data_IF_914326860983
#
_entry.id   IF_914326860983
#
_cell.length_a   1.000
_cell.length_b   1.000
_cell.length_c   1.000
_cell.angle_alpha   90.00
_cell.angle_beta   90.00
_cell.angle_gamma   90.00
#
_symmetry.space_group_name_H-M   'P 1'
#
loop_
_entity.id
_entity.type
_entity.pdbx_description
1 polymer ?
#
# COMPACT_ATOMS: atom_id res chain seq x y z
N UNK A 1 -4.00 25.51 75.85
CA UNK A 1 -3.87 26.11 74.23
C UNK A 1 -3.68 24.58 73.71
N UNK A 2 -3.91 23.41 73.39
CA UNK A 2 -3.94 21.90 72.52
C UNK A 2 -2.59 22.73 71.35
N UNK A 3 -1.73 22.52 71.03
CA UNK A 3 -1.08 22.64 69.82
C UNK A 3 -1.06 21.27 68.89
N UNK A 4 -2.11 21.00 67.86
CA UNK A 4 -2.44 19.60 67.36
C UNK A 4 -1.34 19.75 65.88
N UNK A 5 -0.27 18.73 65.96
CA UNK A 5 0.14 18.47 64.81
C UNK A 5 -0.05 18.42 63.76
N UNK A 6 0.23 19.63 62.74
CA UNK A 6 -0.26 19.73 61.19
C UNK A 6 0.51 18.59 60.66
N UNK A 7 -0.03 17.30 60.27
CA UNK A 7 0.59 16.06 59.77
C UNK A 7 0.12 16.76 58.43
N UNK A 8 1.27 17.37 57.59
CA UNK A 8 1.07 18.16 56.46
C UNK A 8 1.09 16.32 55.43
N UNK A 9 -0.70 15.88 54.96
CA UNK A 9 -0.53 14.80 54.20
C UNK A 9 -0.70 15.23 53.20
N UNK A 10 1.03 14.82 52.31
CA UNK A 10 1.59 15.38 51.28
C UNK A 10 1.08 14.28 50.66
N UNK A 11 -0.13 14.36 49.90
CA UNK A 11 -1.24 13.92 49.08
C UNK A 11 -0.31 14.32 47.66
N UNK A 12 0.36 13.90 46.99
CA UNK A 12 0.60 13.35 45.56
C UNK A 12 -0.68 14.14 44.69
N UNK A 13 -0.60 15.34 44.52
CA UNK A 13 -1.38 16.31 43.35
C UNK A 13 -0.55 15.06 41.92
N UNK A 14 -1.51 13.77 42.05
CA UNK A 14 -1.52 13.13 40.81
C UNK A 14 -2.13 14.12 39.32
N UNK A 15 -0.75 14.56 38.95
CA UNK A 15 -1.07 15.41 37.97
C UNK A 15 -1.51 14.69 36.94
N UNK A 16 -2.76 14.05 36.83
CA UNK A 16 -3.80 13.50 35.87
C UNK A 16 -4.52 14.74 35.24
N UNK A 17 -3.50 15.36 34.66
CA UNK A 17 -3.97 15.95 33.09
C UNK A 17 -4.24 14.84 32.77
N UNK A 18 -5.62 14.22 32.50
CA UNK A 18 -5.97 13.69 31.38
C UNK A 18 -6.01 14.26 30.15
N UNK A 19 -4.90 14.01 29.90
CA UNK A 19 -4.32 14.13 28.29
C UNK A 19 -4.47 12.87 27.78
N UNK A 20 -5.41 13.56 27.13
CA UNK A 20 -6.16 12.67 25.74
C UNK A 20 -4.85 11.73 24.98
N UNK A 21 -5.12 10.27 24.90
CA UNK A 21 -3.68 9.80 24.29
C UNK A 21 -3.48 10.23 23.17
N UNK A 22 -4.09 11.07 22.83
CA UNK A 22 -3.63 12.31 21.44
C UNK A 22 -2.53 12.87 21.89
N UNK A 23 -1.88 13.35 23.09
CA UNK A 23 -0.90 14.03 23.16
C UNK A 23 0.56 13.46 23.51
N UNK A 24 0.37 12.06 24.20
CA UNK A 24 1.40 11.78 23.99
C UNK A 24 1.78 10.70 22.60
N UNK A 25 1.59 10.76 21.69
CA UNK A 25 1.60 10.12 20.31
C UNK A 25 2.24 11.21 18.99
N UNK A 26 3.34 12.10 19.87
CA UNK A 26 4.59 12.14 18.87
C UNK A 26 3.64 13.60 17.98
N UNK A 27 5.14 14.37 17.86
CA UNK A 27 5.23 15.28 17.25
C UNK A 27 4.18 16.03 15.61
N UNK A 28 3.22 15.41 15.84
CA UNK A 28 2.36 15.21 14.23
C UNK A 28 1.03 15.43 14.40
N UNK A 29 0.95 15.95 15.66
CA UNK A 29 -0.28 16.63 15.94
C UNK A 29 -1.27 17.59 14.99
N UNK A 30 -1.79 17.58 14.17
CA UNK A 30 -1.65 18.13 13.26
C UNK A 30 -1.70 18.23 11.37
N UNK A 31 -1.06 16.42 11.38
CA UNK A 31 -1.38 15.48 10.09
C UNK A 31 -2.09 14.43 10.10
N UNK A 32 -3.35 13.82 10.29
CA UNK A 32 -4.05 13.10 11.03
C UNK A 32 -4.03 12.16 8.90
N UNK A 33 -3.29 11.53 9.11
CA UNK A 33 -3.57 10.02 8.49
C UNK A 33 -4.20 9.47 8.71
N UNK A 34 -5.83 9.60 8.44
CA UNK A 34 -7.20 8.59 9.51
C UNK A 34 -6.43 7.54 9.90
N UNK A 35 -6.89 6.32 10.53
CA UNK A 35 -6.66 4.39 10.37
C UNK A 35 -7.34 4.17 9.57
N UNK A 36 -8.21 4.63 8.73
CA UNK A 36 -8.69 3.95 7.35
C UNK A 36 -7.63 4.71 6.17
N UNK A 37 -7.22 5.34 6.85
CA UNK A 37 -5.70 5.73 5.58
C UNK A 37 -4.74 4.98 6.01
N UNK A 38 -4.27 4.63 7.21
CA UNK A 38 -3.43 3.85 7.80
C UNK A 38 -3.56 2.54 7.13
N UNK A 39 -4.71 2.14 7.61
CA UNK A 39 -5.28 0.57 6.69
C UNK A 39 -5.30 0.88 5.18
N UNK A 40 -5.69 2.07 4.70
CA UNK A 40 -5.75 2.15 3.17
C UNK A 40 -3.87 1.82 2.33
N UNK A 41 -3.41 2.61 3.13
CA UNK A 41 -1.88 2.61 3.00
C UNK A 41 -1.48 1.02 3.65
N UNK A 42 -1.55 0.53 4.60
CA UNK A 42 -1.04 -0.84 5.10
C UNK A 42 -1.51 -1.65 4.42
N UNK A 43 -3.19 -2.18 3.66
CA UNK A 43 -3.86 -2.83 2.73
C UNK A 43 -3.95 -2.47 1.44
N UNK A 44 -3.73 -1.65 0.79
CA UNK A 44 -3.79 -0.75 -0.50
C UNK A 44 -2.13 0.56 -1.35
N UNK A 45 -1.55 0.30 -0.17
CA UNK A 45 -0.20 1.09 -1.10
C UNK A 45 0.24 -0.17 -1.99
N UNK A 46 -0.95 -0.79 -2.93
CA UNK A 46 -1.07 -0.96 -4.28
C UNK A 46 -0.82 0.09 -5.04
N UNK A 47 -0.96 -0.41 -6.65
CA UNK A 47 -0.77 0.65 -7.90
C UNK A 47 -2.69 1.06 -7.55
N UNK A 48 -3.17 2.33 -7.17
CA UNK A 48 -4.18 2.46 -7.48
C UNK A 48 -4.46 3.56 -8.02
N UNK A 49 -5.40 3.99 -8.79
CA UNK A 49 -5.97 4.91 -9.68
C UNK A 49 -7.16 6.03 -9.47
N UNK A 50 -7.34 7.15 -9.16
CA UNK A 50 -8.35 7.38 -8.30
C UNK A 50 -9.50 7.37 -9.15
N UNK A 51 -9.54 7.02 -10.36
CA UNK A 51 -10.90 6.69 -11.04
C UNK A 51 -11.00 5.01 -11.08
N UNK A 52 -10.17 4.46 -10.54
CA UNK A 52 -10.56 3.03 -10.99
C UNK A 52 -10.98 2.24 -12.35
N UNK A 53 -10.22 2.73 -13.41
CA UNK A 53 -10.86 2.33 -14.40
C UNK A 53 -10.16 1.29 -14.57
N UNK A 54 -10.92 -0.03 -15.51
CA UNK A 54 -10.47 -1.14 -15.53
C UNK A 54 -9.77 -1.64 -16.36
N UNK A 55 -9.68 -0.24 -17.45
CA UNK A 55 -8.76 -0.27 -19.00
C UNK A 55 -6.92 -0.16 -18.20
N UNK A 56 -6.69 0.61 -17.20
CA UNK A 56 -5.75 0.89 -16.69
C UNK A 56 -5.62 0.47 -15.25
N UNK A 57 -5.84 -0.34 -14.30
CA UNK A 57 -5.99 -1.22 -13.70
C UNK A 57 -6.29 -2.00 -13.80
N UNK A 58 -5.45 -3.65 -13.14
CA UNK A 58 -6.31 -4.90 -12.93
C UNK A 58 -5.74 -5.70 -11.72
N UNK A 59 -6.63 -6.29 -11.62
CA UNK A 59 -6.28 -7.03 -10.13
C UNK A 59 -5.72 -9.38 -10.71
N UNK A 60 -5.42 -9.85 -10.43
CA UNK A 60 -5.23 -11.00 -10.84
C UNK A 60 -4.68 -11.87 -10.10
N UNK A 61 -3.77 -13.11 -10.54
CA UNK A 61 -3.31 -14.32 -10.20
C UNK A 61 -2.02 -14.57 -10.91
N UNK A 62 -0.93 -14.67 -10.47
CA UNK A 62 0.46 -15.17 -11.35
C UNK A 62 0.30 -16.67 -11.87
N UNK A 63 0.41 -16.62 -13.00
CA UNK A 63 0.12 -18.26 -13.79
C UNK A 63 1.41 -19.64 -13.29
N UNK A 64 3.00 -18.66 -13.28
CA UNK A 64 3.63 -19.58 -12.24
C UNK A 64 4.90 -18.88 -12.00
N UNK A 65 5.94 -19.11 -11.71
CA UNK A 65 6.96 -18.84 -11.21
C UNK A 65 7.60 -17.94 -12.10
N UNK A 66 7.99 -16.77 -11.73
CA UNK A 66 8.27 -15.66 -12.52
C UNK A 66 9.92 -15.51 -12.18
N UNK A 67 10.83 -15.03 -12.80
CA UNK A 67 12.06 -14.45 -12.52
C UNK A 67 12.49 -13.28 -11.84
N UNK A 68 13.80 -13.07 -11.45
CA UNK A 68 13.96 -11.59 -10.44
C UNK A 68 13.42 -10.73 -11.73
N UNK A 69 12.82 -10.99 -12.32
CA UNK A 69 12.79 -8.93 -12.92
C UNK A 69 11.24 -9.62 -14.30
N UNK A 70 10.91 -10.55 -13.80
CA UNK A 70 9.93 -11.29 -14.72
C UNK A 70 8.21 -11.49 -13.69
N UNK A 71 7.34 -11.31 -14.60
CA UNK A 71 6.07 -11.84 -13.40
C UNK A 71 5.31 -12.35 -14.46
N UNK A 72 5.28 -13.71 -14.43
CA UNK A 72 4.07 -14.07 -15.11
C UNK A 72 3.39 -14.07 -14.81
N UNK A 73 1.46 -13.25 -14.96
CA UNK A 73 0.60 -13.18 -15.11
C UNK A 73 -0.41 -13.60 -15.64
N UNK A 74 -1.70 -14.23 -14.94
CA UNK A 74 -3.00 -14.43 -15.82
C UNK A 74 -3.88 -13.45 -16.23
N UNK A 75 -4.18 -13.62 -17.22
CA UNK A 75 -5.40 -12.99 -17.60
C UNK A 75 -5.52 -11.91 -18.17
N UNK A 76 -4.13 -11.22 -18.96
CA UNK A 76 -4.16 -9.31 -19.31
C UNK A 76 -4.20 -9.56 -20.40
N UNK A 77 -5.46 -9.04 -20.81
CA UNK A 77 -6.04 -9.22 -22.15
C UNK A 77 -5.49 -8.07 -23.17
N UNK A 78 -4.92 -6.62 -22.83
CA UNK A 78 -4.40 -6.10 -23.29
C UNK A 78 -2.88 -5.93 -24.33
N UNK A 79 -2.82 -4.96 -25.56
CA UNK A 79 -2.07 -5.09 -26.53
C UNK A 79 -0.73 -4.80 -25.80
N UNK A 80 0.49 -5.46 -26.25
CA UNK A 80 1.88 -5.18 -26.07
C UNK A 80 1.95 -3.75 -25.37
N UNK A 81 2.99 -3.52 -24.74
CA UNK A 81 3.41 -2.33 -23.93
C UNK A 81 2.28 -1.56 -23.14
N UNK A 82 1.16 -2.19 -23.47
CA UNK A 82 -0.30 -1.13 -22.48
C UNK A 82 0.83 -1.10 -21.14
N UNK A 83 1.11 -1.57 -20.58
CA UNK A 83 1.39 -1.38 -19.01
C UNK A 83 2.58 -0.82 -19.06
N UNK A 84 3.46 -0.02 -19.83
CA UNK A 84 4.82 0.40 -19.63
C UNK A 84 4.62 1.66 -18.54
N UNK A 85 5.63 1.97 -17.65
CA UNK A 85 5.19 3.05 -16.99
C UNK A 85 4.54 3.27 -15.82
N UNK A 86 3.98 1.97 -16.18
CA UNK A 86 2.80 1.73 -14.67
C UNK A 86 3.59 1.37 -13.66
N UNK A 87 2.72 0.35 -12.23
CA UNK A 87 3.69 -0.34 -11.44
C UNK A 87 2.96 -1.37 -10.92
N UNK A 88 3.42 -2.52 -10.42
CA UNK A 88 2.94 -4.04 -10.23
C UNK A 88 3.31 -3.95 -8.82
N UNK A 89 2.31 -4.75 -7.91
CA UNK A 89 2.60 -5.15 -6.75
C UNK A 89 1.90 -6.38 -6.35
N UNK A 90 2.75 -7.19 -5.79
CA UNK A 90 2.32 -8.59 -5.27
C UNK A 90 1.30 -8.16 -4.25
N UNK A 91 0.32 -8.84 -3.73
CA UNK A 91 -0.52 -8.87 -2.77
C UNK A 91 -0.60 -9.71 -1.94
N UNK A 92 -0.13 -10.94 -1.96
CA UNK A 92 -0.20 -11.79 -1.27
C UNK A 92 0.72 -12.95 -1.44
N UNK A 93 0.65 -13.84 -0.69
CA UNK A 93 1.93 -15.10 -0.73
C UNK A 93 3.52 -14.50 0.05
N UNK A 94 4.20 -15.19 -0.51
CA UNK A 94 5.53 -15.20 -0.09
C UNK A 94 6.07 -13.45 -0.73
N UNK A 95 5.53 -13.09 -1.66
CA UNK A 95 6.13 -12.15 -2.22
C UNK A 95 5.49 -10.85 -1.89
N UNK A 96 4.44 -11.34 -1.28
CA UNK A 96 3.49 -9.83 -0.51
C UNK A 96 4.32 -8.61 -0.27
N UNK A 97 3.92 -7.78 -0.83
CA UNK A 97 4.46 -6.27 -0.94
C UNK A 97 5.90 -6.05 -1.81
N UNK A 98 6.27 -7.10 -2.57
CA UNK A 98 7.39 -6.98 -4.12
C UNK A 98 6.70 -6.61 -5.46
N UNK A 99 7.14 -6.01 -5.71
CA UNK A 99 6.97 -5.27 -7.01
C UNK A 99 7.60 -4.08 -7.42
N UNK A 100 7.49 -3.68 -8.87
CA UNK A 100 8.32 -2.40 -9.30
C UNK A 100 7.92 -1.38 -10.68
N UNK A 101 8.28 -0.41 -11.16
CA UNK A 101 8.14 -0.58 -12.31
C UNK A 101 8.18 -1.06 -13.19
N UNK A 102 6.89 -0.68 -14.00
CA UNK A 102 7.21 -1.83 -15.91
C UNK A 102 7.56 -1.45 -16.71
N UNK A 103 8.71 -2.05 -17.42
CA UNK A 103 9.48 -1.34 -18.43
C UNK A 103 9.27 -2.37 -19.75
N UNK A 104 8.84 -3.22 -19.84
CA UNK A 104 7.87 -4.48 -20.46
C UNK A 104 6.47 -5.30 -20.58
N UNK A 105 6.10 -5.53 -21.53
CA UNK A 105 4.65 -6.00 -21.45
C UNK A 105 4.22 -6.87 -22.98
N UNK A 106 4.30 -8.10 -22.55
CA UNK A 106 4.34 -9.17 -24.05
C UNK A 106 2.78 -10.06 -23.74
N UNK A 107 1.86 -9.43 -24.53
CA UNK A 107 0.41 -9.90 -24.29
C UNK A 107 -0.03 -11.13 -24.81
N UNK A 108 1.45 -11.79 -25.57
CA UNK A 108 0.91 -13.18 -26.03
C UNK A 108 2.02 -14.08 -24.82
N UNK A 109 2.14 -13.88 -24.18
CA UNK A 109 2.70 -14.58 -22.81
C UNK A 109 2.31 -13.77 -21.70
N UNK A 110 1.09 -13.11 -21.61
CA UNK A 110 1.02 -12.13 -20.02
C UNK A 110 2.14 -11.79 -19.09
N UNK A 111 3.76 -11.70 -20.04
CA UNK A 111 4.46 -11.86 -19.37
C UNK A 111 4.93 -9.66 -18.94
N UNK A 112 5.48 -9.34 -17.48
CA UNK A 112 5.53 -8.12 -17.44
C UNK A 112 7.07 -8.38 -16.52
N UNK A 113 8.10 -7.44 -17.54
CA UNK A 113 9.00 -7.27 -16.99
C UNK A 113 9.20 -5.85 -16.11
N UNK A 114 9.96 -5.88 -15.00
CA UNK A 114 9.85 -4.87 -14.25
C UNK A 114 11.31 -4.28 -13.91
N UNK A 115 11.49 -2.78 -13.95
CA UNK A 115 13.03 -2.01 -13.32
C UNK A 115 13.18 -2.73 -12.10
N UNK A 116 14.05 -3.12 -11.76
CA UNK A 116 15.16 -3.48 -10.73
C UNK A 116 14.16 -3.14 -9.51
N UNK A 117 13.60 -3.62 -8.69
CA UNK A 117 13.67 -3.48 -6.87
C UNK A 117 14.20 -4.15 -6.10
N UNK A 118 15.41 -3.88 -5.52
CA UNK A 118 16.15 -4.58 -4.68
C UNK A 118 15.14 -5.06 -3.83
N UNK A 119 15.56 -6.40 -2.95
CA UNK A 119 16.71 -7.21 -3.51
C UNK A 119 16.03 -8.63 -4.65
N UNK A 120 17.15 -8.82 -5.19
CA UNK A 120 17.45 -9.44 -6.72
C UNK A 120 16.81 -10.83 -6.07
N UNK A 121 16.06 -11.52 -5.60
CA UNK A 121 15.48 -12.51 -4.43
C UNK A 121 13.90 -12.02 -4.71
N UNK A 122 13.49 -11.14 -5.06
CA UNK A 122 12.36 -10.76 -4.23
C UNK A 122 10.81 -11.13 -4.80
N UNK A 123 11.12 -12.10 -6.49
CA UNK A 123 10.19 -12.92 -7.38
C UNK A 123 10.66 -13.96 -7.62
N UNK A 124 11.43 -14.90 -7.30
CA UNK A 124 11.90 -16.10 -7.75
C UNK A 124 11.23 -17.04 -6.89
N UNK A 125 10.28 -16.57 -5.53
CA UNK A 125 9.61 -17.71 -5.02
C UNK A 125 7.84 -17.48 -5.35
N UNK A 126 7.79 -16.86 -6.40
CA UNK A 126 6.24 -16.38 -7.14
C UNK A 126 5.47 -18.06 -6.94
N UNK A 127 4.84 -17.75 -6.31
CA UNK A 127 3.50 -19.29 -6.84
C UNK A 127 2.30 -18.51 -7.33
N UNK A 128 1.82 -20.02 -8.24
CA UNK A 128 0.43 -19.39 -8.31
C UNK A 128 -0.87 -19.04 -7.74
N UNK A 129 -1.02 -19.21 -6.60
CA UNK A 129 -1.45 -18.53 -5.63
C UNK A 129 -1.43 -17.19 -5.15
N UNK A 130 -0.42 -16.71 -5.32
CA UNK A 130 -0.04 -15.39 -5.67
C UNK A 130 -1.08 -14.31 -6.74
N UNK A 131 -1.50 -13.58 -5.87
CA UNK A 131 -2.39 -12.19 -6.62
C UNK A 131 -1.64 -11.23 -6.51
N UNK A 132 -1.57 -10.65 -7.44
CA UNK A 132 -1.06 -9.20 -8.13
C UNK A 132 -1.99 -7.90 -8.28
N UNK A 133 -2.03 -6.54 -8.19
CA UNK A 133 -2.44 -5.58 -8.66
C UNK A 133 -1.43 -4.86 -9.61
N UNK A 134 -2.27 -4.13 -10.72
CA UNK A 134 -0.86 -3.11 -11.23
C UNK A 134 -2.17 -2.08 -12.06
N UNK A 135 -1.47 -0.91 -11.59
CA UNK A 135 -1.73 0.11 -12.33
C UNK A 135 -0.93 0.61 -13.70
N UNK A 136 -1.74 1.26 -14.69
CA UNK A 136 -0.89 2.89 -15.32
C UNK A 136 -1.43 3.96 -15.06
N UNK A 137 -0.79 5.16 -15.09
CA UNK A 137 -1.50 6.45 -15.45
C UNK A 137 -1.42 7.65 -16.82
N UNK A 138 -1.73 6.14 -17.44
CA UNK A 138 -2.01 6.66 -18.61
C UNK A 138 -3.29 6.84 -18.66
N UNK A 139 -3.86 8.23 -20.07
CA UNK A 139 -5.74 7.65 -20.32
C UNK A 139 -6.25 8.40 -18.69
N UNK A 140 -5.56 8.99 -18.12
CA UNK A 140 -6.38 9.72 -16.78
C UNK A 140 -7.32 10.84 -16.74
N UNK A 141 -8.35 10.47 -16.78
CA UNK A 141 -9.47 11.39 -17.60
C UNK A 141 -9.78 12.49 -16.26
N UNK A 142 -10.20 14.12 -16.28
CA UNK A 142 -10.84 14.34 -15.41
C UNK A 142 -11.45 14.75 -14.76
N UNK A 143 -12.34 13.63 -15.13
CA UNK A 143 -13.50 13.38 -14.56
C UNK A 143 -13.18 13.27 -12.94
N UNK A 144 -13.95 13.89 -12.31
CA UNK A 144 -13.54 13.97 -10.72
C UNK A 144 -14.73 12.56 -9.93
N UNK A 145 -14.00 11.11 -9.87
CA UNK A 145 -14.50 10.34 -9.44
C UNK A 145 -15.85 10.47 -8.51
N UNK A 146 -16.13 11.41 -7.58
CA UNK A 146 -17.05 11.93 -6.73
C UNK A 146 -18.15 12.58 -7.33
N UNK A 147 -17.75 12.76 -8.65
CA UNK A 147 -19.16 13.30 -9.49
C UNK A 147 -19.89 12.30 -10.03
N UNK A 148 -20.07 10.97 -9.87
CA UNK A 148 -20.54 9.77 -10.42
C UNK A 148 -21.57 9.21 -9.29
N UNK A 149 -21.77 9.75 -8.06
CA UNK A 149 -22.94 9.74 -7.03
C UNK A 149 -23.26 10.21 -7.09
#
# INVERSE_FOLDING_TARGET
PEVFPVIALNIPVATNGNKSRADSLGEHRGKYIDMMYWKAIAQNFYPMRIDADSTYEYAGTLDTTGTTTTLDCTGLDQLDDHWIGGVVSITSGNNKGMGGYISDFVSSTDILTITETLPSYALNESSTTETFKIATSTGLTSADPLSLS
#
